data_IF_876385031240
#
_entry.id   IF_876385031240
#
_cell.length_a   1.000
_cell.length_b   1.000
_cell.length_c   1.000
_cell.angle_alpha   90.00
_cell.angle_beta   90.00
_cell.angle_gamma   90.00
#
_symmetry.space_group_name_H-M   'P 1'
#
loop_
_entity.id
_entity.type
_entity.pdbx_description
1 polymer ?
#
# COMPACT_ATOMS: atom_id res chain seq x y z
N UNK A 1 -12.85 6.74 4.94
CA UNK A 1 -11.55 6.24 6.04
C UNK A 1 -10.26 5.91 5.22
N UNK A 2 -9.26 6.22 6.01
CA UNK A 2 -7.73 6.34 5.40
C UNK A 2 -7.00 4.94 6.20
N UNK A 3 -6.80 4.60 5.46
CA UNK A 3 -5.61 3.26 5.64
C UNK A 3 -4.07 3.07 5.33
N UNK A 4 -3.40 3.02 6.04
CA UNK A 4 -1.87 2.76 6.12
C UNK A 4 -1.58 1.40 5.33
N UNK A 5 -0.84 0.81 4.11
CA UNK A 5 -0.15 0.13 3.50
C UNK A 5 1.24 -0.15 3.66
N UNK A 6 1.75 -1.49 4.23
CA UNK A 6 3.16 -1.57 4.73
C UNK A 6 3.59 -2.79 3.36
N UNK A 7 4.26 -3.09 2.62
CA UNK A 7 4.37 -3.98 1.60
C UNK A 7 5.59 -4.47 0.91
N UNK A 8 5.64 -5.38 1.10
CA UNK A 8 7.22 -5.91 0.14
C UNK A 8 6.91 -6.63 -0.86
N UNK A 9 7.29 -5.96 -1.85
CA UNK A 9 7.01 -6.41 -3.68
C UNK A 9 8.07 -6.99 -4.14
N UNK A 10 7.80 -7.83 -4.82
CA UNK A 10 9.49 -8.70 -5.81
C UNK A 10 10.05 -7.88 -6.37
N UNK A 11 11.35 -8.29 -6.94
CA UNK A 11 11.50 -7.29 -7.79
C UNK A 11 11.37 -8.08 -9.09
N UNK A 12 10.46 -8.72 -9.67
CA UNK A 12 9.69 -8.63 -11.08
C UNK A 12 9.55 -7.68 -11.33
N UNK A 13 9.89 -7.29 -13.00
CA UNK A 13 9.48 -6.65 -13.88
C UNK A 13 8.20 -5.85 -14.13
N UNK A 14 7.70 -4.20 -13.39
CA UNK A 14 6.39 -3.98 -13.79
C UNK A 14 5.41 -4.57 -12.49
N UNK A 15 6.22 -4.86 -11.58
CA UNK A 15 6.17 -5.50 -10.23
C UNK A 15 5.05 -4.20 -9.65
N UNK A 16 6.05 -3.15 -9.33
CA UNK A 16 5.35 -2.36 -8.27
C UNK A 16 4.08 -1.42 -8.87
N UNK A 17 3.94 -1.56 -10.56
CA UNK A 17 2.83 -0.58 -11.39
C UNK A 17 1.74 -1.42 -10.74
N UNK A 18 1.91 -2.85 -11.37
CA UNK A 18 0.68 -4.09 -10.86
C UNK A 18 0.17 -3.60 -9.55
N UNK A 19 1.07 -3.80 -8.38
CA UNK A 19 0.68 -3.42 -7.05
C UNK A 19 -0.08 -2.23 -7.02
N UNK A 20 0.08 -1.42 -7.46
CA UNK A 20 -0.59 0.29 -7.20
C UNK A 20 -1.57 -0.06 -8.18
N UNK A 21 -1.68 -0.38 -9.06
CA UNK A 21 -3.41 -0.25 -10.06
C UNK A 21 -3.56 -0.94 -9.38
N UNK A 22 -3.22 -2.53 -8.88
CA UNK A 22 -4.56 -3.16 -8.16
C UNK A 22 -5.23 -2.40 -7.14
N UNK A 23 -4.27 -1.92 -5.97
CA UNK A 23 -5.06 -1.20 -4.67
C UNK A 23 -6.35 -0.44 -5.34
N UNK A 24 -5.43 0.53 -6.46
CA UNK A 24 -6.53 1.75 -7.11
C UNK A 24 -7.72 1.17 -7.48
N UNK A 25 -7.70 0.00 -8.61
CA UNK A 25 -8.81 -0.71 -9.07
C UNK A 25 -9.79 -1.95 -7.88
N UNK A 26 -9.60 -1.69 -6.89
CA UNK A 26 -10.08 -2.06 -5.75
C UNK A 26 -10.83 -1.09 -4.86
N UNK A 27 -10.41 -0.29 -5.36
CA UNK A 27 -11.37 1.27 -4.82
C UNK A 27 -10.83 2.05 -3.51
N UNK A 28 -9.60 1.74 -3.39
CA UNK A 28 -8.64 2.42 -2.36
C UNK A 28 -7.86 3.38 -3.44
N UNK A 29 -8.10 4.87 -3.13
CA UNK A 29 -7.66 6.01 -3.60
C UNK A 29 -5.96 6.24 -2.70
N UNK A 30 -4.95 6.09 -3.55
CA UNK A 30 -3.91 6.32 -3.41
C UNK A 30 -4.10 7.74 -2.60
N UNK A 31 -3.26 7.99 -1.70
CA UNK A 31 -2.99 9.47 -1.46
C UNK A 31 -1.76 10.04 -1.20
N UNK A 32 -0.98 9.16 -0.42
CA UNK A 32 0.72 9.17 -0.94
C UNK A 32 1.00 7.74 -0.56
N UNK A 33 2.27 7.42 -1.86
CA UNK A 33 2.98 6.44 -2.18
C UNK A 33 4.39 6.92 -1.86
N UNK A 34 4.96 5.54 -1.56
CA UNK A 34 6.56 6.03 -1.29
C UNK A 34 7.25 4.17 -1.50
N UNK A 35 8.51 4.34 -2.21
CA UNK A 35 8.74 2.71 -2.81
C UNK A 35 10.13 3.11 -2.63
N UNK A 36 10.44 2.06 -1.57
CA UNK A 36 12.51 2.22 -1.49
C UNK A 36 12.84 0.55 -2.00
N UNK A 37 13.68 1.12 -2.44
CA UNK A 37 14.64 -0.41 -3.16
C UNK A 37 15.48 -0.74 -2.13
N UNK A 38 15.10 -2.14 -1.89
CA UNK A 38 16.16 -2.87 -1.14
C UNK A 38 17.69 -3.29 -1.86
N UNK A 39 19.08 -4.17 -1.41
CA UNK A 39 19.74 -4.20 -2.04
C UNK A 39 19.67 -5.51 -2.72
N UNK A 40 18.46 -6.30 -2.47
CA UNK A 40 17.88 -7.46 -2.81
C UNK A 40 17.49 -7.50 -3.92
N UNK A 41 17.37 -6.27 -4.19
CA UNK A 41 16.59 -5.94 -5.89
C UNK A 41 14.47 -5.55 -5.49
N UNK A 42 14.28 -6.15 -4.02
CA UNK A 42 12.92 -6.21 -3.59
C UNK A 42 12.69 -4.94 -3.45
N UNK A 43 11.53 -4.26 -3.29
CA UNK A 43 10.78 -3.05 -3.36
C UNK A 43 10.04 -2.88 -1.75
N UNK A 44 10.13 -2.26 -1.06
CA UNK A 44 9.12 -1.92 0.29
C UNK A 44 8.60 -0.65 0.02
N UNK A 45 6.84 -1.08 0.20
CA UNK A 45 6.42 -0.09 -0.69
C UNK A 45 5.71 0.66 0.41
N UNK A 46 5.23 1.78 0.81
CA UNK A 46 4.43 2.02 1.65
C UNK A 46 3.32 2.98 0.98
N UNK A 47 1.97 3.12 1.46
CA UNK A 47 1.19 3.91 1.06
C UNK A 47 -0.01 4.33 2.00
N UNK A 48 -0.35 5.84 1.72
CA UNK A 48 -1.32 6.25 2.14
C UNK A 48 -2.82 5.97 1.68
N UNK A 49 -3.83 5.76 1.80
CA UNK A 49 -4.88 4.88 0.95
C UNK A 49 -6.26 5.50 1.54
N UNK A 50 -7.49 6.12 0.62
CA UNK A 50 -8.01 6.23 1.34
C UNK A 50 -9.59 5.38 0.60
N UNK A 51 -10.59 5.19 1.27
CA UNK A 51 -11.60 4.08 0.53
C UNK A 51 -12.75 3.82 1.80
N UNK A 52 -13.88 4.28 1.17
CA UNK A 52 -15.37 3.56 2.25
C UNK A 52 -15.18 1.89 2.66
N UNK A 53 -14.27 1.14 2.20
CA UNK A 53 -14.22 -0.35 1.49
C UNK A 53 -13.75 -0.76 3.02
N UNK A 54 -13.78 -1.84 3.94
CA UNK A 54 -13.13 -2.52 4.95
C UNK A 54 -11.54 -2.60 4.29
N UNK A 55 -10.98 -2.66 5.61
CA UNK A 55 -9.43 -2.65 5.28
C UNK A 55 -9.09 -4.13 4.89
N UNK A 56 -10.07 -5.15 5.30
CA UNK A 56 -9.53 -6.62 5.58
C UNK A 56 -9.85 -6.91 3.80
N UNK A 57 -10.74 -6.40 3.05
CA UNK A 57 -10.71 -6.75 2.04
C UNK A 57 -9.67 -6.34 0.98
N UNK A 58 -8.85 -5.43 1.38
CA UNK A 58 -8.12 -5.35 0.46
C UNK A 58 -6.51 -6.18 1.37
N UNK A 59 -6.57 -6.36 2.35
CA UNK A 59 -5.46 -7.07 2.87
C UNK A 59 -5.39 -8.72 1.74
N UNK A 60 -6.48 -9.56 2.43
CA UNK A 60 -6.84 -10.25 1.25
C UNK A 60 -6.74 -10.46 -0.61
N UNK A 61 -6.66 -9.08 -0.74
CA UNK A 61 -6.63 -9.35 -2.22
C UNK A 61 -5.28 -9.19 -2.33
N UNK A 62 -4.43 -8.51 -1.99
CA UNK A 62 -3.18 -8.02 -1.80
C UNK A 62 -2.32 -9.53 -1.69
N UNK A 63 -2.63 -10.24 -0.40
CA UNK A 63 -2.02 -11.25 -0.12
C UNK A 63 -1.92 -12.30 -0.89
N UNK A 64 -3.31 -12.55 -2.25
CA UNK A 64 -3.02 -13.25 -3.04
C UNK A 64 -2.16 -12.81 -3.95
N UNK A 65 -1.67 -11.45 -4.45
CA UNK A 65 -0.95 -11.51 -5.29
C UNK A 65 0.48 -12.04 -5.12
N UNK A 66 1.02 -12.51 -6.31
CA UNK A 66 2.07 -13.20 -6.65
C UNK A 66 3.20 -11.97 -6.49
N UNK A 67 2.92 -10.55 -6.80
CA UNK A 67 4.42 -10.30 -6.36
C UNK A 67 4.12 -9.62 -4.88
N UNK A 68 3.96 -9.54 -4.34
CA UNK A 68 3.13 -8.84 -3.20
C UNK A 68 3.81 -10.23 -1.92
N UNK A 69 5.09 -10.20 -1.17
CA UNK A 69 5.51 -11.19 -0.26
C UNK A 69 5.32 -11.14 0.95
N UNK A 70 4.96 -9.61 1.42
CA UNK A 70 4.05 -9.32 2.82
C UNK A 70 3.19 -8.02 2.72
N UNK A 71 2.16 -8.23 3.51
CA UNK A 71 1.06 -7.14 3.47
C UNK A 71 1.03 -6.80 5.14
N UNK A 72 0.87 -5.59 4.89
CA UNK A 72 0.22 -5.42 6.62
C UNK A 72 -0.71 -3.94 6.12
N UNK A 73 -1.59 -3.71 6.63
CA UNK A 73 -2.48 -2.98 6.40
C UNK A 73 -3.07 -2.40 7.77
N UNK A 74 -3.29 -1.30 7.95
CA UNK A 74 -3.94 -0.69 9.60
C UNK A 74 -4.57 0.80 8.85
N UNK A 75 -5.68 1.04 9.94
CA UNK A 75 -6.30 2.44 10.03
C UNK A 75 -5.09 3.74 9.91
N UNK A 76 -5.42 4.26 9.52
CA UNK A 76 -4.17 5.29 9.08
C UNK A 76 -4.94 6.43 10.42
N UNK A 77 -4.94 6.45 11.57
CA UNK A 77 -5.72 7.52 12.01
C UNK A 77 -5.21 8.49 12.61
N UNK A 78 -3.48 8.04 12.92
CA UNK A 78 -2.76 9.15 13.45
C UNK A 78 -2.12 10.14 12.23
N UNK A 79 -2.33 9.63 11.22
CA UNK A 79 -1.91 10.31 9.75
C UNK A 79 -2.51 11.86 9.96
N UNK A 80 -3.90 11.59 9.83
CA UNK A 80 -4.57 13.16 10.00
C UNK A 80 -4.27 13.83 10.69
N UNK A 81 -3.67 13.76 11.99
CA UNK A 81 -3.02 14.46 13.43
C UNK A 81 -1.66 14.44 12.85
N UNK A 82 -0.39 13.81 11.77
CA UNK A 82 0.80 14.12 11.52
C UNK A 82 0.51 14.90 9.93
N UNK A 83 -0.50 14.80 9.30
CA UNK A 83 -0.29 15.71 8.20
C UNK A 83 -0.57 16.96 8.60
N UNK A 84 -1.51 17.46 9.35
CA UNK A 84 -1.95 18.86 9.72
C UNK A 84 -0.43 19.81 10.41
N UNK A 85 0.14 18.70 11.40
CA UNK A 85 1.00 18.97 11.60
C UNK A 85 2.53 19.45 10.51
N UNK A 86 2.44 18.81 9.64
CA UNK A 86 3.86 18.88 8.52
C UNK A 86 2.93 20.32 7.91
N UNK A 87 2.00 20.64 7.63
CA UNK A 87 1.59 21.19 6.75
C UNK A 87 2.20 22.73 7.66
#
# INVERSE_FOLDING_TARGET
>A
MQYRLDLIVKPAEGALVRVIGMVERRGFVPRAVHATPHPDGRWRLQMQVESTRPAETLRHQLEKVYDCEAVSVSVDADVVVATGVAA
#
